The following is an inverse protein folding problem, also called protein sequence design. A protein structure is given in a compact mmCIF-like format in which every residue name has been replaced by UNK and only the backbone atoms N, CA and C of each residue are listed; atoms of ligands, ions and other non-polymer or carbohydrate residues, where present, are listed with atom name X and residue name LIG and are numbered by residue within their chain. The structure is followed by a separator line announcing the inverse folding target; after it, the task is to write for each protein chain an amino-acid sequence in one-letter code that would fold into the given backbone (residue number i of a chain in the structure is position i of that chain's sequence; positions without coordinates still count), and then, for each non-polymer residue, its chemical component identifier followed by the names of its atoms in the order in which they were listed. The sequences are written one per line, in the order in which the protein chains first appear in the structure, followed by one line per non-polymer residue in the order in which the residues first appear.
data_IF_196291578300
#
_entry.id   IF_196291578300
#
_cell.length_a   1.000
_cell.length_b   1.000
_cell.length_c   1.000
_cell.angle_alpha   90.00
_cell.angle_beta   90.00
_cell.angle_gamma   90.00
#
_symmetry.space_group_name_H-M   'P 1'
#
loop_
_entity.id
_entity.type
_entity.pdbx_description
1 polymer ?
#
# COMPACT_ATOMS: atom_id res chain seq x y z
N UNK A 1 -0.67 -8.31 7.33
CA UNK A 1 0.13 -8.07 7.88
C UNK A 1 0.80 -8.19 6.08
N UNK A 2 0.48 -9.38 5.43
CA UNK A 2 1.27 -9.55 3.73
C UNK A 2 -0.02 -8.67 2.88
N UNK A 3 -1.16 -8.64 2.55
CA UNK A 3 -1.82 -8.09 2.20
C UNK A 3 -1.80 -6.54 2.13
N UNK A 4 -1.01 -5.98 3.13
CA UNK A 4 -1.24 -4.41 3.51
C UNK A 4 0.44 -4.10 2.55
N UNK A 5 1.62 -5.12 2.55
CA UNK A 5 2.68 -4.84 1.80
C UNK A 5 2.21 -5.21 0.44
N UNK A 6 2.15 -6.23 -0.09
CA UNK A 6 1.70 -6.85 -1.47
C UNK A 6 0.91 -5.12 -2.06
N UNK A 7 -0.25 -4.93 -1.44
CA UNK A 7 -0.64 -3.77 -2.07
C UNK A 7 -0.31 -2.70 -1.73
N UNK A 8 1.11 -2.36 -1.05
CA UNK A 8 2.00 -1.12 -1.02
C UNK A 8 2.72 -1.23 -2.05
N UNK A 9 2.99 -2.59 -2.46
CA UNK A 9 4.02 -2.67 -3.69
C UNK A 9 3.60 -2.91 -5.33
N UNK A 10 2.13 -2.93 -5.10
CA UNK A 10 1.45 -3.20 -6.15
C UNK A 10 1.48 -1.36 -6.80
N UNK A 11 0.57 -0.36 -5.85
CA UNK A 11 0.72 0.72 -5.90
C UNK A 11 1.76 1.45 -6.36
N UNK A 12 2.74 1.20 -5.79
CA UNK A 12 3.98 1.48 -5.96
C UNK A 12 4.41 1.21 -7.93
N UNK A 13 4.75 0.06 -7.46
CA UNK A 13 4.46 -0.44 -9.15
C UNK A 13 4.11 0.60 -9.99
N UNK A 14 2.46 0.44 -9.87
CA UNK A 14 1.38 1.36 -11.10
C UNK A 14 2.15 3.03 -11.09
N UNK A 15 2.39 3.69 -9.85
CA UNK A 15 3.30 4.84 -9.78
C UNK A 15 4.13 5.15 -10.31
N UNK A 16 5.05 3.96 -10.90
CA UNK A 16 6.34 4.38 -11.56
C UNK A 16 6.15 3.82 -13.24
N UNK A 17 5.11 2.90 -12.93
CA UNK A 17 4.82 2.39 -14.64
C UNK A 17 4.64 4.00 -15.04
N UNK A 18 3.83 4.58 -14.41
CA UNK A 18 3.06 6.07 -15.01
C UNK A 18 3.89 6.89 -15.09
N UNK A 19 5.12 7.33 -14.25
CA UNK A 19 6.13 7.85 -14.05
C UNK A 19 7.31 7.29 -13.35
N UNK A 20 8.28 6.95 -14.64
CA UNK A 20 9.50 6.04 -14.28
C UNK A 20 10.53 7.02 -13.80
N UNK A 21 10.26 8.55 -14.04
CA UNK A 21 11.51 9.82 -13.51
C UNK A 21 11.57 8.93 -11.56
N UNK A 22 10.44 8.62 -10.97
CA UNK A 22 10.46 9.03 -9.67
C UNK A 22 11.00 7.90 -8.90
N UNK A 23 12.05 7.03 -9.83
CA UNK A 23 12.95 6.21 -9.52
C UNK A 23 14.56 6.72 -9.45
N UNK A 24 15.47 6.83 -8.84
CA UNK A 24 16.68 7.42 -8.96
C UNK A 24 17.41 6.18 -8.76
N UNK A 25 19.20 6.19 -9.03
CA UNK A 25 19.80 4.90 -9.39
C UNK A 25 19.78 4.29 -8.10
N UNK A 26 19.89 5.07 -6.66
CA UNK A 26 20.56 4.61 -5.44
C UNK A 26 19.32 5.04 -4.61
N UNK A 27 17.92 5.42 -4.90
CA UNK A 27 17.30 6.01 -3.99
C UNK A 27 15.42 6.24 -4.64
N UNK A 28 14.48 5.51 -4.29
CA UNK A 28 13.01 6.31 -4.31
C UNK A 28 13.18 7.53 -4.24
N UNK A 29 12.14 8.22 -4.92
CA UNK A 29 11.71 9.78 -4.13
C UNK A 29 10.96 9.47 -3.20
N UNK A 30 10.95 11.16 -2.41
CA UNK A 30 10.23 10.77 -1.72
C UNK A 30 8.48 10.52 -1.67
N UNK A 31 7.80 9.32 -1.55
CA UNK A 31 6.76 9.23 -0.70
C UNK A 31 5.68 9.94 -0.40
N UNK A 32 4.73 10.57 -0.52
CA UNK A 32 3.46 10.94 0.08
C UNK A 32 3.34 10.11 1.43
N UNK A 33 3.58 10.84 2.64
CA UNK A 33 3.17 9.49 4.02
C UNK A 33 4.31 8.77 3.95
N UNK A 34 5.13 9.07 3.48
CA UNK A 34 6.67 8.21 3.69
C UNK A 34 6.17 6.96 2.87
N UNK A 35 5.40 6.59 1.40
CA UNK A 35 5.38 5.61 1.23
C UNK A 35 4.33 4.29 1.72
N UNK A 36 3.95 4.66 3.17
CA UNK A 36 3.13 3.84 3.99
C UNK A 36 1.44 3.83 3.73
N UNK A 37 1.18 5.36 3.60
CA UNK A 37 -0.78 5.66 3.56
C UNK A 37 -1.46 5.36 2.31
N UNK A 38 -1.49 4.00 2.42
CA UNK A 38 -2.26 3.15 1.62
C UNK A 38 -3.27 3.72 0.65
N UNK A 39 -4.17 4.60 1.20
CA UNK A 39 -5.20 5.40 0.64
C UNK A 39 -4.81 6.47 -0.55
N UNK A 40 -3.78 7.12 -0.06
CA UNK A 40 -2.80 7.83 -0.93
C UNK A 40 -2.08 7.34 -2.01
N UNK A 41 -1.64 6.21 -1.43
CA UNK A 41 -1.02 5.41 -2.70
C UNK A 41 -1.94 5.12 -3.74
N UNK A 42 -2.99 4.69 -3.77
CA UNK A 42 -4.03 4.37 -4.51
C UNK A 42 -4.22 5.51 -5.23
N UNK A 43 -4.60 6.79 -4.46
CA UNK A 43 -5.30 7.88 -5.47
C UNK A 43 -4.09 8.25 -6.52
N UNK A 44 -2.91 8.19 -5.74
CA UNK A 44 -1.58 8.63 -6.89
C UNK A 44 -1.20 7.15 -8.05
N UNK A 45 -1.94 6.52 -7.56
CA UNK A 45 -2.08 5.38 -8.53
C UNK A 45 -3.40 5.18 -9.46
N UNK A 46 -4.05 6.40 -9.24
CA UNK A 46 -5.25 6.67 -9.72
C UNK A 46 -6.29 5.00 -9.82
N UNK A 47 -6.22 4.17 -8.97
CA UNK A 47 -7.15 3.30 -8.20
C UNK A 47 -8.50 3.86 -7.95
N UNK A 48 -9.52 3.54 -8.22
CA UNK A 48 -11.00 4.22 -7.51
C UNK A 48 -10.91 3.59 -6.53
N UNK A 49 -11.22 4.58 -5.76
CA UNK A 49 -11.65 3.65 -4.19
C UNK A 49 -13.37 3.94 -3.75
N UNK A 50 -13.89 2.99 -3.59
CA UNK A 50 -15.17 3.50 -2.83
C UNK A 50 -14.91 3.30 -1.10
N UNK A 51 -15.93 4.46 -0.07
CA UNK A 51 -15.33 4.34 0.98
C UNK A 51 -15.69 3.07 1.99
N UNK A 52 -15.93 2.27 1.20
CA UNK A 52 -15.83 1.19 2.10
C UNK A 52 -14.39 0.45 1.88
N UNK A 53 -13.08 1.04 0.85
CA UNK A 53 -12.67 0.25 0.32
C UNK A 53 -11.76 1.09 1.09
N UNK A 54 -11.63 2.13 0.83
CA UNK A 54 -10.78 3.13 1.58
C UNK A 54 -10.67 2.86 2.97
N UNK A 55 -11.63 2.39 3.86
CA UNK A 55 -11.20 1.97 5.26
C UNK A 55 -10.67 0.92 5.39
N UNK A 56 -10.58 -0.26 4.73
CA UNK A 56 -10.54 -1.07 5.05
C UNK A 56 -8.72 -1.50 4.32
N UNK A 57 -8.18 -0.34 4.00
CA UNK A 57 -6.65 -0.02 3.32
C UNK A 57 -6.30 1.02 4.43
N UNK A 58 -6.69 1.96 5.48
CA UNK A 58 -6.54 2.60 6.38
C UNK A 58 -6.42 1.94 8.17
N UNK A 59 -6.97 0.90 7.82
CA UNK A 59 -6.71 -0.39 8.86
C UNK A 59 -5.73 -0.85 8.31
N UNK A 60 -5.52 -1.08 6.92
CA UNK A 60 -4.37 -2.15 6.35
C UNK A 60 -3.13 -1.69 6.76
N UNK A 61 -3.17 -0.19 6.54
CA UNK A 61 -2.02 0.42 6.53
C UNK A 61 -1.43 1.06 8.11
N UNK A 62 -2.38 0.86 8.96
CA UNK A 62 -2.16 0.77 10.30
C UNK A 62 -1.94 -0.28 11.01
N UNK A 63 -2.30 -1.34 10.55
CA UNK A 63 -1.93 -3.00 10.99
C UNK A 63 -0.61 -2.92 10.81
N UNK A 64 -0.14 -2.74 9.31
CA UNK A 64 1.14 -2.94 8.82
C UNK A 64 2.66 -1.82 9.57
N UNK A 65 2.03 -0.76 10.23
CA UNK A 65 2.62 0.25 11.20
C UNK A 65 2.47 -0.61 12.73
N UNK A 66 1.81 -1.10 12.68
CA UNK A 66 1.87 -1.43 14.04
C UNK A 66 2.35 -2.95 14.37
N UNK A 67 1.76 -3.99 13.89
CA UNK A 67 2.55 -5.59 13.69
C UNK A 67 3.69 -5.20 13.03
N UNK A 68 4.78 -4.59 11.83
CA UNK A 68 5.51 -4.34 11.31
C UNK A 68 7.15 -3.62 12.21
N UNK A 69 6.15 -2.95 13.47
CA UNK A 69 7.08 -2.17 14.44
C UNK A 69 7.69 -2.87 15.55
N UNK A 70 6.12 -3.52 16.43
CA UNK A 70 6.12 -3.71 17.62
C UNK A 70 5.70 -5.29 17.03
N UNK A 71 6.04 -6.61 17.60
CA UNK A 71 5.72 -7.62 17.98
C UNK A 71 5.14 -7.55 19.10
N UNK A 72 3.67 -7.84 18.92
CA UNK A 72 2.52 -7.97 19.76
C UNK A 72 2.09 -6.56 20.49
N UNK A 73 0.62 -6.48 19.87
CA UNK A 73 -0.22 -5.93 21.38
C UNK A 73 -0.19 -6.35 22.54
N UNK A 74 0.46 -5.79 23.69
CA UNK A 74 0.39 -5.98 24.62
C UNK A 74 -1.38 -6.30 25.74
N UNK A 75 -2.31 -5.52 24.79
CA UNK A 75 -3.29 -5.55 25.34
C UNK A 75 -4.37 -4.92 23.94
N UNK A 76 -5.68 -5.78 23.92
CA UNK A 76 -6.58 -5.76 23.42
C UNK A 76 -7.52 -3.87 23.44
N UNK A 77 -7.05 -3.64 24.62
CA UNK A 77 -7.79 -2.34 24.79
C UNK A 77 -7.00 -1.02 24.33
N UNK A 78 -5.81 -1.11 24.01
CA UNK A 78 -4.72 0.19 23.48
C UNK A 78 -4.88 -0.27 21.75
N UNK A 79 -5.50 -1.52 21.34
CA UNK A 79 -5.45 -1.62 20.12
C UNK A 79 -6.81 -1.40 19.55
N UNK A 80 -8.33 -1.62 20.14
CA UNK A 80 -9.21 -1.47 20.01
C UNK A 80 -9.70 0.00 20.13
N UNK A 81 -9.30 0.93 21.35
CA UNK A 81 -9.56 1.87 21.79
C UNK A 81 -10.19 2.97 20.65
N UNK A 82 -9.90 2.75 19.35
CA UNK A 82 -10.25 3.98 18.49
C UNK A 82 -11.33 2.58 17.17
N UNK A 83 -11.15 1.48 16.65
CA UNK A 83 -11.21 0.89 16.06
C UNK A 83 -12.02 -0.89 16.88
N UNK A 84 -12.26 -1.35 17.00
CA UNK A 84 -12.33 -2.69 17.33
C UNK A 84 -12.21 -3.87 16.79
N UNK A 85 -12.53 -3.56 15.27
CA UNK A 85 -12.00 -4.36 14.24
C UNK A 85 -10.55 -4.83 14.32
N UNK A 86 -9.59 -3.48 14.48
CA UNK A 86 -8.27 -3.35 14.58
C UNK A 86 -7.82 -4.28 16.21
N UNK A 87 -8.63 -3.91 17.09
CA UNK A 87 -8.33 -4.89 18.48
C UNK A 87 -8.42 -6.42 17.63
N UNK A 88 -9.29 -6.64 17.48
CA UNK A 88 -10.04 -8.09 16.50
C UNK A 88 -9.01 -8.81 16.08
N UNK A 89 -8.03 -7.73 14.86
CA UNK A 89 -6.98 -8.37 13.69
C UNK A 89 -5.57 -8.55 14.49
N UNK A 90 -5.75 -7.68 15.71
CA UNK A 90 -4.40 -7.60 16.75
C UNK A 90 -4.09 -8.48 17.27
N UNK A 91 -5.44 -9.68 18.08
CA UNK A 91 -5.00 -10.55 18.88
C UNK A 91 -5.51 -11.89 18.09
N UNK A 92 -6.24 -11.49 16.55
CA UNK A 92 -6.42 -12.59 16.14
C UNK A 92 -5.51 -13.12 14.96
N UNK A 93 -4.91 -14.09 14.16
CA UNK A 93 -4.22 -14.43 12.93
C UNK A 93 -4.85 -14.40 11.68
N UNK A 94 -6.31 -13.69 11.70
CA UNK A 94 -7.33 -13.78 10.16
C UNK A 94 -7.75 -12.36 10.25
N UNK A 95 -8.35 -11.62 9.20
CA UNK A 95 -9.14 -10.80 8.96
C UNK A 95 -9.97 -11.50 8.77
N UNK A 96 -11.24 -10.48 9.54
CA UNK A 96 -12.60 -10.84 9.26
C UNK A 96 -13.09 -11.06 7.73
N UNK A 97 -13.69 -11.92 7.72
CA UNK A 97 -14.09 -12.68 6.38
C UNK A 97 -15.01 -11.74 5.11
N UNK A 98 -15.17 -10.58 5.93
CA UNK A 98 -15.77 -9.44 5.01
C UNK A 98 -14.72 -8.46 4.76
N UNK A 99 -13.89 -8.07 5.26
CA UNK A 99 -12.54 -7.19 5.60
C UNK A 99 -11.41 -8.16 4.11
N UNK A 100 -11.50 -9.21 4.66
CA UNK A 100 -10.63 -10.23 3.72
C UNK A 100 -11.04 -10.31 2.47
N UNK A 101 -12.53 -10.28 2.10
CA UNK A 101 -13.16 -10.55 0.61
C UNK A 101 -12.84 -9.42 0.25
N UNK A 102 -13.08 -8.00 0.83
CA UNK A 102 -12.78 -7.06 0.12
C UNK A 102 -11.35 -6.23 -0.21
N UNK A 103 -9.97 -6.92 0.77
CA UNK A 103 -8.82 -6.72 0.55
C UNK A 103 -8.25 -7.63 -0.66
N UNK A 104 -8.85 -8.81 -0.94
CA UNK A 104 -9.08 -9.60 -2.45
C UNK A 104 -9.47 -9.12 -3.43
N UNK A 105 -10.63 -8.41 -3.33
CA UNK A 105 -10.53 -7.10 -4.40
C UNK A 105 -9.74 -6.50 -4.63
N UNK A 106 -9.69 -5.61 -3.81
CA UNK A 106 -8.47 -4.64 -4.05
C UNK A 106 -6.79 -5.08 -4.74
N UNK A 107 -6.44 -6.42 -4.06
CA UNK A 107 -5.31 -6.82 -4.71
C UNK A 107 -5.53 -7.49 -6.24
N UNK A 108 -6.86 -7.86 -6.65
CA UNK A 108 -7.28 -8.48 -7.70
C UNK A 108 -6.76 -7.08 -8.88
N UNK A 109 -7.61 -6.08 -8.48
CA UNK A 109 -7.69 -4.76 -8.85
C UNK A 109 -6.15 -4.15 -9.15
N UNK A 110 -5.96 -4.03 -7.85
CA UNK A 110 -4.45 -3.83 -8.12
C UNK A 110 -3.47 -4.15 -9.17
N UNK A 111 -3.48 -5.43 -9.08
CA UNK A 111 -2.56 -6.52 -10.08
C UNK A 111 -3.13 -6.25 -11.16
N UNK A 112 -4.56 -6.29 -12.03
CA UNK A 112 -4.98 -6.24 -13.09
C UNK A 112 -4.53 -4.74 -13.51
N UNK A 113 -4.55 -3.77 -13.15
CA UNK A 113 -3.87 -2.41 -13.29
C UNK A 113 -2.51 -2.24 -13.88
N UNK A 114 -1.51 -2.58 -12.64
CA UNK A 114 -0.02 -3.37 -12.91
C UNK A 114 0.12 -3.85 -14.12
N UNK A 115 -0.65 -4.71 -14.41
CA UNK A 115 -0.67 -5.55 -15.68
C UNK A 115 -0.71 -4.64 -17.25
N UNK A 116 -1.85 -4.35 -16.89
CA UNK A 116 -2.00 -3.12 -17.74
C UNK A 116 -0.90 -2.17 -17.79
N UNK A 117 -0.49 -1.34 -16.92
CA UNK A 117 -0.11 -0.17 -17.12
C UNK A 117 1.95 -0.57 -17.63
N UNK A 118 1.94 -1.60 -17.05
CA UNK A 118 3.17 -2.36 -17.35
C UNK A 118 3.47 -2.13 -19.48
N UNK A 119 2.55 -2.59 -19.82
CA UNK A 119 2.29 -2.85 -21.26
C UNK A 119 2.69 -0.99 -21.91
N UNK A 120 2.47 -0.18 -20.96
CA UNK A 120 2.24 1.34 -21.54
C UNK A 120 3.43 2.15 -20.61
N UNK A 121 4.35 1.13 -20.26
CA UNK A 121 5.02 2.53 -19.17
C UNK A 121 5.98 3.36 -20.66
N UNK A 122 6.14 4.45 -20.35
CA UNK A 122 6.54 5.58 -20.61
C UNK A 122 8.79 5.18 -21.16
N UNK A 123 9.06 5.30 -22.04
CA UNK A 123 10.19 5.23 -22.68
C UNK A 123 10.90 6.37 -21.62
N UNK A 124 12.45 5.77 -20.96
CA UNK A 124 13.27 6.91 -20.76
C UNK A 124 14.31 7.19 -21.77
N UNK A 125 14.57 8.24 -21.78
CA UNK A 125 15.43 9.02 -22.71
C UNK A 125 16.34 8.23 -22.60
N UNK A 126 17.41 8.01 -23.20
CA UNK A 126 18.81 7.24 -23.15
C UNK A 126 19.76 7.57 -22.51
N UNK A 127 19.53 9.26 -22.31
CA UNK A 127 20.92 9.88 -21.69
C UNK A 127 19.76 10.33 -20.76
N UNK A 128 19.07 9.65 -19.75
CA UNK A 128 18.00 10.07 -18.75
C UNK A 128 18.86 9.58 -17.50
N UNK A 129 19.38 10.59 -16.98
CA UNK A 129 20.24 11.08 -15.36
C UNK A 129 19.32 10.22 -14.12
N UNK A 130 19.19 8.95 -13.71
CA UNK A 130 18.65 8.93 -12.59
C UNK A 130 19.08 9.41 -11.38
N UNK A 131 20.19 10.47 -11.46
CA UNK A 131 21.20 11.58 -10.46
C UNK A 131 22.20 10.61 -9.83
N UNK A 132 23.00 11.12 -9.71
CA UNK A 132 24.76 11.25 -9.09
C UNK A 132 23.96 10.99 -7.49
N UNK A 133 24.58 10.10 -6.64
CA UNK A 133 24.77 10.27 -4.77
C UNK A 133 24.93 11.70 -4.60
N UNK A 134 24.29 12.70 -3.69
CA UNK A 134 24.92 13.77 -2.93
C UNK A 134 25.14 13.10 -1.66
#
# INVERSE_FOLDING_TARGET
MMFGFALENLAKAIIVCHDPVLVRRDKLQKWHGHGHDLGRLFDWAKIPLSDGERQVLDRAARLIAWKGRYPVPMSFYEAGAQDPLIGYIAVGDSWPPDEYARLSVLYDKAKAEVQRTIQDVPALSADHDFGADK
#
